data_IF_787941132975
#
_entry.id   IF_787941132975
#
_cell.length_a   1.000
_cell.length_b   1.000
_cell.length_c   1.000
_cell.angle_alpha   90.00
_cell.angle_beta   90.00
_cell.angle_gamma   90.00
#
_symmetry.space_group_name_H-M   'P 1'
#
loop_
_entity.id
_entity.type
_entity.pdbx_description
1 polymer ?
#
# COMPACT_ATOMS: atom_id res chain seq x y z
N UNK A 1 8.05 37.98 13.26
CA UNK A 1 6.77 36.98 13.53
C UNK A 1 6.29 36.86 11.68
N UNK A 2 6.91 35.45 11.40
CA UNK A 2 7.18 35.13 10.28
C UNK A 2 5.66 34.21 9.76
N UNK A 3 5.57 34.59 8.59
CA UNK A 3 4.29 33.93 8.02
C UNK A 3 4.52 32.66 7.73
N UNK A 4 3.88 31.56 7.76
CA UNK A 4 3.87 30.08 8.31
C UNK A 4 2.90 30.12 6.83
N UNK A 5 3.44 30.20 5.61
CA UNK A 5 2.70 29.66 4.28
C UNK A 5 2.27 28.35 4.74
N UNK A 6 1.16 27.70 4.56
CA UNK A 6 0.95 26.09 4.52
C UNK A 6 0.14 25.87 3.64
N UNK A 7 0.54 25.70 2.42
CA UNK A 7 0.17 25.26 1.29
C UNK A 7 -0.84 24.09 1.38
N UNK A 8 -1.67 24.50 2.07
CA UNK A 8 -3.03 23.28 1.82
C UNK A 8 -4.03 23.17 0.78
N UNK A 9 -3.72 21.88 0.31
CA UNK A 9 -4.56 21.38 -0.88
C UNK A 9 -6.08 20.94 -0.24
N UNK A 10 -6.72 22.16 -0.06
CA UNK A 10 -8.07 22.58 0.34
C UNK A 10 -9.12 21.64 -0.22
N UNK A 11 -9.18 20.43 -1.21
CA UNK A 11 -10.15 19.69 -1.75
C UNK A 11 -9.83 18.27 -1.17
N UNK A 12 -8.86 18.18 -1.20
CA UNK A 12 -8.72 16.46 -0.57
C UNK A 12 -9.26 16.59 1.26
N UNK A 13 -8.69 17.55 1.73
CA UNK A 13 -9.14 17.44 3.12
C UNK A 13 -10.37 17.97 3.90
N UNK A 14 -11.44 18.47 3.15
CA UNK A 14 -12.83 18.41 3.30
C UNK A 14 -13.53 17.42 3.20
N UNK A 15 -12.90 16.55 2.10
CA UNK A 15 -13.08 14.63 2.07
C UNK A 15 -13.25 13.75 3.24
N UNK A 16 -12.02 13.82 3.46
CA UNK A 16 -11.35 13.22 4.66
C UNK A 16 -12.17 13.59 6.09
N UNK A 17 -11.94 15.07 6.12
CA UNK A 17 -12.93 15.33 7.60
C UNK A 17 -14.23 15.29 7.22
N UNK A 18 -14.99 15.12 6.24
CA UNK A 18 -16.20 14.30 6.51
C UNK A 18 -16.59 13.19 6.72
N UNK A 19 -15.55 12.14 6.17
CA UNK A 19 -15.43 10.77 6.25
C UNK A 19 -15.50 10.28 8.30
N UNK A 20 -14.19 11.10 8.42
CA UNK A 20 -14.03 11.18 10.20
C UNK A 20 -15.22 11.18 10.46
N UNK A 21 -15.93 12.93 10.51
CA UNK A 21 -17.09 13.05 10.89
C UNK A 21 -18.19 11.71 11.09
N UNK A 22 -18.39 11.41 9.59
CA UNK A 22 -19.36 10.57 9.49
C UNK A 22 -19.20 8.70 10.31
N UNK A 23 -17.51 8.99 10.53
CA UNK A 23 -17.26 7.79 11.40
C UNK A 23 -17.30 7.88 12.74
N UNK A 24 -16.78 9.02 13.87
CA UNK A 24 -17.39 9.39 14.74
C UNK A 24 -18.47 9.50 15.12
N UNK A 25 -19.80 9.92 14.05
CA UNK A 25 -21.04 9.59 14.33
C UNK A 25 -21.61 8.47 14.11
N UNK A 26 -21.18 7.50 13.43
CA UNK A 26 -21.50 5.88 13.42
C UNK A 26 -21.12 5.64 14.67
N UNK A 27 -20.11 5.96 15.31
CA UNK A 27 -19.86 4.83 16.78
C UNK A 27 -20.31 5.64 17.81
N UNK A 28 -20.95 7.26 18.15
CA UNK A 28 -21.66 7.44 18.85
C UNK A 28 -23.12 7.09 18.80
N UNK A 29 -23.61 5.95 17.72
CA UNK A 29 -24.67 5.83 17.55
C UNK A 29 -24.72 4.53 17.60
N UNK A 30 -23.95 3.55 17.05
CA UNK A 30 -23.83 2.64 17.18
C UNK A 30 -22.71 1.40 18.04
N UNK A 31 -22.16 1.90 19.02
CA UNK A 31 -20.44 1.77 19.52
C UNK A 31 -20.47 0.35 19.11
N UNK A 32 -21.21 -0.85 19.81
CA UNK A 32 -21.22 -2.02 19.68
C UNK A 32 -20.68 -2.79 18.39
N UNK A 33 -21.97 -1.95 17.53
CA UNK A 33 -21.64 -2.85 16.37
C UNK A 33 -20.07 -2.89 15.43
N UNK A 34 -19.46 -0.96 16.12
CA UNK A 34 -18.40 -0.38 15.14
C UNK A 34 -17.36 -1.50 15.93
N UNK A 35 -17.20 -1.86 16.96
CA UNK A 35 -16.01 -2.21 18.05
C UNK A 35 -16.23 -4.14 17.53
N UNK A 36 -17.18 -4.49 17.37
CA UNK A 36 -17.79 -5.99 16.77
C UNK A 36 -17.14 -5.65 15.50
N UNK A 37 -17.07 -4.60 14.68
CA UNK A 37 -17.01 -4.87 13.19
C UNK A 37 -15.28 -4.76 13.01
N UNK A 38 -14.25 -3.60 13.77
CA UNK A 38 -13.07 -4.18 14.14
C UNK A 38 -12.48 -5.22 14.66
N UNK A 39 -13.03 -5.69 15.74
CA UNK A 39 -12.91 -6.92 16.18
C UNK A 39 -12.60 -8.05 15.36
N UNK A 40 -13.56 -8.37 14.45
CA UNK A 40 -13.93 -9.01 13.50
C UNK A 40 -12.90 -9.13 12.44
N UNK A 41 -12.57 -7.99 12.04
CA UNK A 41 -11.54 -7.65 11.12
C UNK A 41 -10.13 -8.10 11.83
N UNK A 42 -9.92 -7.45 13.00
CA UNK A 42 -8.62 -7.87 13.22
C UNK A 42 -8.13 -9.22 13.61
N UNK A 43 -9.11 -9.79 14.11
CA UNK A 43 -9.08 -11.58 13.88
C UNK A 43 -8.53 -11.90 12.39
N UNK A 44 -10.18 -11.58 11.83
CA UNK A 44 -9.51 -12.06 10.46
C UNK A 44 -7.79 -11.64 9.94
N UNK A 45 -7.62 -10.31 10.12
CA UNK A 45 -5.64 -10.21 10.26
C UNK A 45 -5.11 -10.84 10.58
N UNK A 46 -5.32 -11.32 12.24
CA UNK A 46 -4.20 -12.15 12.75
C UNK A 46 -4.24 -13.52 12.59
N UNK A 47 -5.99 -14.07 12.62
CA UNK A 47 -5.55 -15.69 13.12
C UNK A 47 -6.72 -16.06 11.27
N UNK A 48 -6.56 -15.16 10.65
CA UNK A 48 -7.33 -15.89 9.16
C UNK A 48 -7.11 -16.76 8.23
N UNK A 49 -7.21 -17.87 7.49
CA UNK A 49 -6.43 -18.48 6.70
C UNK A 49 -6.37 -18.00 5.57
N UNK A 50 -4.93 -18.28 5.08
CA UNK A 50 -4.37 -17.78 3.96
C UNK A 50 -5.55 -18.44 2.74
N UNK A 51 -5.49 -17.67 1.59
CA UNK A 51 -6.80 -18.15 0.78
C UNK A 51 -5.76 -18.71 -0.16
N UNK A 52 -6.37 -19.79 -1.30
CA UNK A 52 -5.91 -20.01 -2.72
C UNK A 52 -4.92 -18.92 -3.40
N UNK A 53 -5.05 -18.09 -3.83
CA UNK A 53 -4.63 -17.11 -3.92
C UNK A 53 -2.77 -16.22 -3.20
N UNK A 54 -3.08 -16.51 -2.08
CA UNK A 54 -2.02 -16.62 -0.78
C UNK A 54 -0.92 -17.72 -1.56
N UNK A 55 -1.91 -18.90 -1.84
CA UNK A 55 -0.41 -19.88 -1.73
C UNK A 55 0.06 -19.65 -3.71
N UNK A 56 -0.77 -19.57 -3.91
CA UNK A 56 -0.30 -19.51 -5.52
C UNK A 56 0.73 -18.48 -5.84
N UNK A 57 0.64 -17.10 -5.57
CA UNK A 57 1.55 -16.03 -5.29
C UNK A 57 2.53 -16.46 -4.49
N UNK A 58 2.67 -17.24 -3.60
CA UNK A 58 4.00 -17.91 -2.55
C UNK A 58 4.61 -18.80 -3.45
N UNK A 59 4.23 -20.07 -4.23
CA UNK A 59 4.66 -20.61 -5.45
C UNK A 59 4.92 -20.16 -6.39
N UNK A 60 4.38 -18.76 -7.05
CA UNK A 60 5.30 -18.46 -7.90
C UNK A 60 6.34 -17.92 -7.46
N UNK A 61 6.48 -16.86 -6.82
CA UNK A 61 7.46 -16.20 -5.86
C UNK A 61 8.66 -16.96 -5.21
N UNK A 62 8.59 -18.21 -4.97
CA UNK A 62 9.59 -19.21 -5.04
C UNK A 62 9.88 -20.01 -5.83
N UNK A 63 9.22 -20.13 -6.82
CA UNK A 63 9.49 -20.73 -7.72
C UNK A 63 10.51 -19.77 -8.80
N UNK A 64 10.22 -18.65 -8.93
CA UNK A 64 10.91 -17.46 -9.69
C UNK A 64 12.33 -16.96 -8.54
N UNK A 65 12.32 -17.37 -7.32
CA UNK A 65 13.08 -16.60 -6.34
C UNK A 65 13.00 -15.06 -6.23
N UNK A 66 11.58 -14.55 -6.50
CA UNK A 66 11.41 -13.46 -6.45
C UNK A 66 10.88 -12.76 -5.05
N UNK A 67 11.34 -11.75 -4.57
CA UNK A 67 11.22 -10.40 -3.38
C UNK A 67 9.48 -10.59 -3.91
N UNK A 68 8.26 -10.50 -2.21
CA UNK A 68 7.05 -10.59 -2.08
C UNK A 68 7.01 -8.93 -1.07
N UNK A 69 6.34 -7.92 -1.89
CA UNK A 69 6.04 -7.09 -0.71
C UNK A 69 4.47 -7.16 -1.16
N UNK A 70 3.87 -6.65 0.35
CA UNK A 70 2.25 -6.17 0.19
C UNK A 70 1.82 -5.13 0.85
N UNK A 71 0.72 -5.12 0.35
CA UNK A 71 0.11 -3.57 1.35
C UNK A 71 -0.77 -3.87 2.10
N UNK A 72 -1.45 -5.07 1.78
CA UNK A 72 -2.20 -5.59 3.07
C UNK A 72 -1.85 -5.71 4.58
N UNK A 73 -2.70 -5.40 5.61
CA UNK A 73 -2.48 -5.00 7.07
C UNK A 73 -2.94 -6.24 7.64
N UNK A 74 -3.41 -7.61 6.91
CA UNK A 74 -3.60 -8.81 7.36
C UNK A 74 -1.81 -9.87 7.21
N UNK A 75 -1.88 -10.64 8.10
CA UNK A 75 -0.08 -11.93 8.54
C UNK A 75 -0.61 -12.87 7.54
N UNK A 76 -1.30 -13.21 6.13
CA UNK A 76 -2.04 -14.19 5.53
C UNK A 76 -1.18 -14.77 4.72
N UNK A 77 -0.26 -13.92 4.06
CA UNK A 77 0.74 -14.11 3.35
C UNK A 77 2.25 -14.91 4.25
N UNK A 78 2.23 -14.15 5.25
CA UNK A 78 3.19 -15.06 6.66
C UNK A 78 2.59 -16.23 6.46
N UNK A 79 1.85 -16.04 7.06
CA UNK A 79 1.17 -17.14 7.43
C UNK A 79 0.79 -18.25 6.61
N UNK A 80 0.93 -18.38 4.61
CA UNK A 80 1.16 -18.98 4.13
C UNK A 80 2.49 -19.13 3.83
N UNK A 81 3.84 -19.23 4.62
CA UNK A 81 5.01 -19.37 4.64
C UNK A 81 5.50 -18.32 3.76
N UNK A 82 5.56 -17.51 3.60
CA UNK A 82 6.32 -16.43 2.83
C UNK A 82 7.21 -15.47 3.40
N UNK A 83 8.08 -15.11 3.64
CA UNK A 83 8.71 -14.18 4.02
C UNK A 83 8.66 -12.75 3.08
N UNK A 84 8.67 -11.57 3.72
CA UNK A 84 8.33 -10.08 2.86
C UNK A 84 8.90 -9.48 2.82
N UNK A 85 9.66 -8.79 2.11
CA UNK A 85 10.80 -7.65 1.96
C UNK A 85 10.17 -6.41 2.82
N UNK A 86 8.79 -6.19 3.36
CA UNK A 86 8.91 -5.22 4.35
C UNK A 86 8.10 -5.79 5.14
N UNK A 87 8.09 -5.55 6.74
CA UNK A 87 7.74 -5.82 7.78
C UNK A 87 6.44 -4.74 8.01
N UNK A 88 5.45 -5.51 7.82
CA UNK A 88 4.75 -4.56 8.59
C UNK A 88 5.00 -4.72 10.14
N UNK A 89 5.31 -3.79 10.80
CA UNK A 89 4.94 -3.92 11.72
C UNK A 89 3.56 -4.03 12.49
N UNK A 90 3.09 -4.75 13.82
CA UNK A 90 1.94 -4.88 13.87
C UNK A 90 0.59 -3.85 14.26
N UNK A 91 1.57 -2.67 14.35
CA UNK A 91 0.26 -1.59 15.21
C UNK A 91 0.27 -0.34 13.69
N UNK A 92 -0.79 0.12 13.00
CA UNK A 92 -1.24 0.93 12.73
C UNK A 92 -0.89 1.40 11.55
N UNK A 93 0.44 1.17 10.79
CA UNK A 93 1.19 2.12 8.94
C UNK A 93 1.92 0.63 8.99
N UNK A 94 1.64 0.63 7.18
CA UNK A 94 2.59 -0.16 6.54
C UNK A 94 3.78 1.42 6.44
N UNK A 95 4.56 0.51 7.74
CA UNK A 95 6.22 1.50 7.12
C UNK A 95 7.06 1.63 6.37
N UNK A 96 6.13 2.05 5.05
CA UNK A 96 7.65 2.37 4.37
C UNK A 96 8.20 3.12 3.97
N UNK A 97 8.92 3.63 5.72
CA UNK A 97 10.05 4.46 5.48
C UNK A 97 10.89 3.38 5.52
N UNK A 98 11.24 2.19 6.18
CA UNK A 98 11.72 1.14 6.47
C UNK A 98 12.52 1.08 5.10
N UNK A 99 11.15 1.03 3.55
CA UNK A 99 11.67 0.66 2.40
C UNK A 99 12.58 1.90 1.80
N UNK A 100 11.89 2.99 2.22
CA UNK A 100 12.67 4.71 1.47
C UNK A 100 14.01 4.66 2.56
N UNK A 101 14.32 4.34 3.40
CA UNK A 101 15.49 4.16 3.88
C UNK A 101 16.74 3.42 3.66
N UNK A 102 15.88 2.23 3.53
CA UNK A 102 16.95 0.80 2.98
C UNK A 102 17.06 0.48 1.55
N UNK A 103 15.87 0.46 0.62
CA UNK A 103 16.33 0.51 -0.88
C UNK A 103 16.34 1.85 -1.25
N UNK A 104 17.40 1.94 -0.91
CA UNK A 104 18.35 3.27 -2.10
C UNK A 104 17.61 3.36 -3.60
N UNK A 105 17.06 4.53 -4.18
CA UNK A 105 16.52 4.80 -5.18
C UNK A 105 17.62 3.83 -6.37
N UNK A 106 18.40 3.65 -6.27
CA UNK A 106 19.03 3.38 -6.93
C UNK A 106 18.49 1.26 -7.28
N UNK A 107 18.58 0.14 -6.36
CA UNK A 107 17.65 -0.74 -6.43
C UNK A 107 16.40 -0.58 -7.01
N UNK A 108 15.54 -0.13 -6.86
CA UNK A 108 14.48 0.62 -7.49
C UNK A 108 14.36 0.39 -8.83
N UNK A 109 15.19 1.32 -9.03
CA UNK A 109 15.66 1.09 -10.98
C UNK A 109 16.52 -0.02 -11.71
N UNK A 110 17.00 -0.79 -10.61
CA UNK A 110 17.26 -2.26 -10.67
C UNK A 110 16.33 -3.46 -11.37
N UNK A 111 15.55 -2.87 -10.34
CA UNK A 111 13.87 -3.71 -10.88
C UNK A 111 13.68 -3.86 -12.61
N UNK A 112 13.78 -5.58 -12.87
CA UNK A 112 13.00 -5.26 -14.02
C UNK A 112 11.63 -4.87 -14.89
N UNK A 113 10.72 -5.51 -13.70
CA UNK A 113 9.08 -5.23 -14.30
C UNK A 113 8.91 -5.68 -12.75
N UNK A 114 7.30 -5.47 -12.43
CA UNK A 114 6.44 -5.49 -11.10
C UNK A 114 5.38 -6.01 -11.53
N UNK A 115 4.99 -7.01 -10.98
CA UNK A 115 3.76 -7.56 -11.12
C UNK A 115 3.16 -7.24 -9.80
N UNK A 116 2.02 -6.54 -10.27
CA UNK A 116 0.84 -6.15 -9.01
C UNK A 116 -0.49 -6.69 -9.30
N UNK A 117 -1.68 -7.42 -8.00
CA UNK A 117 -2.26 -7.70 -7.56
C UNK A 117 -3.33 -7.12 -6.33
N UNK A 118 -4.42 -7.16 -6.65
CA UNK A 118 -5.30 -6.68 -5.97
C UNK A 118 -5.15 -5.18 -5.60
N UNK A 119 -4.38 -4.46 -6.24
CA UNK A 119 -4.63 -3.09 -6.09
C UNK A 119 -6.04 -2.09 -6.48
N UNK A 120 -6.39 -1.25 -5.75
CA UNK A 120 -7.45 -0.81 -6.15
C UNK A 120 -7.08 0.71 -6.79
N UNK A 121 -5.48 1.03 -6.57
CA UNK A 121 -5.33 2.26 -7.58
C UNK A 121 -3.90 1.84 -7.86
N UNK A 122 -3.27 2.69 -8.43
CA UNK A 122 -1.71 2.81 -8.64
C UNK A 122 -1.39 4.22 -8.23
N UNK A 123 -1.87 5.41 -7.06
CA UNK A 123 -1.38 6.33 -7.47
C UNK A 123 -0.70 6.99 -5.45
N UNK A 124 -1.07 5.68 -5.24
CA UNK A 124 -0.58 5.50 -3.64
C UNK A 124 0.47 4.00 -3.79
N UNK A 125 1.24 3.94 -2.65
CA UNK A 125 2.03 3.05 -2.09
C UNK A 125 3.20 2.98 -2.69
N UNK A 126 3.68 1.61 -2.70
CA UNK A 126 5.01 1.15 -3.46
C UNK A 126 4.97 1.43 -4.91
N UNK A 127 3.53 0.82 -5.59
CA UNK A 127 3.75 1.34 -7.14
C UNK A 127 3.60 2.38 -7.64
N UNK A 128 3.47 3.67 -6.61
CA UNK A 128 3.68 4.93 -7.20
C UNK A 128 4.83 5.49 -6.55
N UNK A 129 5.29 4.67 -5.48
CA UNK A 129 6.55 5.13 -5.54
C UNK A 129 7.67 4.91 -6.56
N UNK A 130 7.81 3.80 -7.12
CA UNK A 130 8.50 3.12 -8.35
C UNK A 130 8.38 3.75 -9.43
N UNK A 131 6.99 3.98 -9.78
CA UNK A 131 6.73 5.02 -10.78
C UNK A 131 7.28 6.59 -11.04
N UNK A 132 7.66 7.27 -9.45
CA UNK A 132 8.32 8.25 -8.77
C UNK A 132 9.55 8.15 -9.30
N UNK A 133 10.04 6.98 -8.80
CA UNK A 133 11.69 7.27 -8.82
C UNK A 133 12.34 6.74 -10.19
N UNK A 134 11.56 6.17 -10.76
CA UNK A 134 11.78 5.28 -12.34
C UNK A 134 11.39 6.26 -13.47
N UNK A 135 10.33 6.87 -13.58
CA UNK A 135 9.99 7.91 -14.88
C UNK A 135 10.20 8.76 -14.21
N UNK A 136 10.94 9.58 -13.48
CA UNK A 136 10.35 11.52 -13.17
C UNK A 136 12.17 11.72 -13.12
N UNK A 137 12.99 10.84 -13.06
CA UNK A 137 14.40 11.73 -13.77
C UNK A 137 14.54 11.18 -14.88
N UNK A 138 13.76 10.23 -16.08
CA UNK A 138 13.32 10.06 -17.18
C UNK A 138 13.29 11.62 -18.03
N UNK A 139 12.07 12.45 -17.63
CA UNK A 139 11.90 13.81 -17.79
C UNK A 139 12.66 14.78 -17.61
N UNK A 140 13.62 14.74 -17.02
CA UNK A 140 15.10 15.76 -17.29
C UNK A 140 15.76 15.24 -18.72
N UNK A 141 15.46 14.40 -18.98
CA UNK A 141 16.17 14.28 -20.72
C UNK A 141 15.02 13.32 -21.41
N UNK A 142 13.80 14.17 -22.61
CA UNK A 142 13.28 13.85 -23.70
C UNK A 142 11.71 13.09 -22.40
N UNK A 143 11.01 14.24 -23.12
CA UNK A 143 9.18 14.00 -23.26
C UNK A 143 8.91 12.69 -23.88
N UNK A 144 8.48 11.63 -22.84
CA UNK A 144 8.06 10.27 -23.42
C UNK A 144 6.29 10.70 -22.82
N UNK A 145 5.12 10.46 -23.49
CA UNK A 145 3.69 10.54 -23.04
C UNK A 145 3.85 9.28 -23.47
N UNK A 146 3.80 8.40 -22.04
CA UNK A 146 3.04 6.89 -21.86
C UNK A 146 1.81 7.15 -22.13
N UNK A 147 1.77 6.74 -23.56
CA UNK A 147 0.10 5.83 -23.83
C UNK A 147 -0.12 4.72 -23.12
N UNK A 148 -0.50 4.77 -21.91
CA UNK A 148 -1.53 3.26 -21.59
C UNK A 148 -2.71 3.31 -22.04
N UNK A 149 -2.53 2.42 -23.23
CA UNK A 149 -3.69 1.99 -24.19
C UNK A 149 -3.66 -0.11 -23.35
N UNK A 150 -4.20 -0.63 -22.40
CA UNK A 150 -4.32 -2.15 -22.63
C UNK A 150 -6.38 -1.39 -22.52
N UNK A 151 -6.92 -2.61 -23.55
CA UNK A 151 -8.33 -2.31 -23.43
C UNK A 151 -8.31 -4.13 -23.29
N UNK A 152 -8.86 -4.16 -22.32
CA UNK A 152 -9.51 -5.48 -22.44
C UNK A 152 -10.36 -6.34 -23.48
#
# INVERSE_FOLDING_TARGET
MSRLRLLHNLSSDVDVSQYIIKFIRKILVQPDKVIKTISDFNEGCLYGKPTTAHYTVRNIVLLKNWQLLTENPDLLHQSSGMELLCYANIADKMDFSWLKENMRGQYIKEVDFIITAGLNSDEFGFLALYKSTTLREDNCNESYTAKTSWKW
#
